data_IF_595033683423
#
_entry.id   IF_595033683423
#
_cell.length_a   1.000
_cell.length_b   1.000
_cell.length_c   1.000
_cell.angle_alpha   90.00
_cell.angle_beta   90.00
_cell.angle_gamma   90.00
#
_symmetry.space_group_name_H-M   'P 1'
#
loop_
_entity.id
_entity.type
_entity.pdbx_description
1 polymer ?
#
# COMPACT_ATOMS: atom_id res chain seq x y z
N UNK A 1 -9.82 36.09 -9.61
CA UNK A 1 -11.06 36.27 -8.85
C UNK A 1 -11.50 37.31 -8.24
N UNK A 2 -10.93 37.23 -7.04
CA UNK A 2 -11.12 39.17 -5.97
C UNK A 2 -11.16 40.31 -6.81
N UNK A 3 -10.69 40.33 -8.27
CA UNK A 3 -11.16 41.82 -9.15
C UNK A 3 -11.68 41.84 -9.61
N UNK A 4 -12.52 40.61 -9.79
CA UNK A 4 -13.79 39.89 -11.31
C UNK A 4 -15.14 39.98 -9.79
N UNK A 5 -15.21 39.45 -8.91
CA UNK A 5 -16.42 39.62 -7.80
C UNK A 5 -16.48 40.36 -6.88
N UNK A 6 -17.27 41.45 -6.59
CA UNK A 6 -17.61 42.29 -5.95
C UNK A 6 -17.91 42.11 -4.39
N UNK A 7 -18.88 40.56 -4.51
CA UNK A 7 -19.37 39.73 -3.24
C UNK A 7 -17.84 38.96 -2.55
N UNK A 8 -17.62 38.71 -1.88
CA UNK A 8 -16.84 37.71 -1.19
C UNK A 8 -16.89 36.18 -1.17
N UNK A 9 -18.67 36.01 -1.21
CA UNK A 9 -19.44 34.67 -1.07
C UNK A 9 -19.21 34.26 -2.71
N UNK A 10 -19.59 35.33 -3.45
CA UNK A 10 -19.56 34.85 -4.85
C UNK A 10 -17.90 34.73 -5.52
N UNK A 11 -17.01 35.45 -4.77
CA UNK A 11 -15.23 35.30 -4.77
C UNK A 11 -15.10 34.09 -4.90
N UNK A 12 -15.80 33.29 -3.66
CA UNK A 12 -15.60 32.33 -3.00
C UNK A 12 -15.95 31.42 -3.97
N UNK A 13 -17.30 31.14 -3.91
CA UNK A 13 -17.83 30.21 -5.09
C UNK A 13 -17.20 30.05 -6.29
N UNK A 14 -16.40 31.21 -6.93
CA UNK A 14 -15.93 31.34 -8.44
C UNK A 14 -14.68 30.45 -7.77
N UNK A 15 -13.42 30.57 -6.83
CA UNK A 15 -12.25 30.09 -6.58
C UNK A 15 -12.98 28.45 -6.39
N UNK A 16 -13.68 27.88 -5.90
CA UNK A 16 -14.37 26.50 -5.47
C UNK A 16 -14.37 26.13 -7.05
N UNK A 17 -15.19 26.79 -7.94
CA UNK A 17 -15.33 26.24 -9.36
C UNK A 17 -14.26 25.86 -9.40
N UNK A 18 -12.69 26.99 -9.86
CA UNK A 18 -11.81 26.80 -10.44
C UNK A 18 -10.89 25.58 -9.73
N UNK A 19 -11.01 25.18 -8.30
CA UNK A 19 -10.55 24.27 -7.57
C UNK A 19 -11.26 22.99 -8.46
N UNK A 20 -12.26 22.84 -8.66
CA UNK A 20 -13.27 21.70 -9.40
C UNK A 20 -12.41 21.26 -10.41
N UNK A 21 -12.20 22.76 -11.24
CA UNK A 21 -11.57 22.14 -12.81
C UNK A 21 -10.48 21.62 -12.87
N UNK A 22 -9.79 21.81 -11.71
CA UNK A 22 -8.39 21.61 -11.40
C UNK A 22 -8.40 20.03 -10.85
N UNK A 23 -9.10 19.77 -10.36
CA UNK A 23 -9.31 18.58 -9.86
C UNK A 23 -9.93 17.31 -11.03
N UNK A 24 -11.02 18.19 -11.37
CA UNK A 24 -11.31 17.24 -12.87
C UNK A 24 -9.99 16.95 -14.20
N UNK A 25 -9.19 18.01 -14.17
CA UNK A 25 -7.76 18.01 -14.98
C UNK A 25 -7.09 17.14 -14.60
N UNK A 26 -6.49 17.21 -12.96
CA UNK A 26 -6.12 16.12 -12.64
C UNK A 26 -6.79 14.87 -12.80
N UNK A 27 -7.62 14.71 -12.40
CA UNK A 27 -8.55 13.22 -12.55
C UNK A 27 -7.99 12.59 -14.09
N UNK A 28 -8.41 13.35 -14.99
CA UNK A 28 -8.37 13.04 -16.42
C UNK A 28 -7.37 13.04 -17.66
N UNK A 29 -6.13 14.13 -17.05
CA UNK A 29 -5.27 14.35 -17.19
C UNK A 29 -4.68 15.49 -18.48
N UNK A 30 -5.55 16.47 -18.28
CA UNK A 30 -5.84 17.66 -18.53
C UNK A 30 -4.78 18.21 -18.74
N UNK A 31 -3.56 18.50 -19.74
CA UNK A 31 -2.53 19.28 -19.62
C UNK A 31 -3.10 21.21 -20.26
N UNK A 32 -3.51 21.11 -20.98
CA UNK A 32 -4.24 22.31 -21.42
C UNK A 32 -5.00 23.20 -21.00
N UNK A 33 -4.60 23.61 -19.85
CA UNK A 33 -5.69 24.58 -19.18
C UNK A 33 -4.98 25.53 -18.47
N UNK A 34 -5.07 27.19 -20.04
CA UNK A 34 -5.07 27.78 -20.44
C UNK A 34 -6.13 28.67 -19.90
N UNK A 35 -5.65 30.34 -19.87
CA UNK A 35 -6.73 31.68 -19.65
C UNK A 35 -7.89 31.58 -20.37
N UNK A 36 -8.06 30.84 -21.65
CA UNK A 36 -8.65 30.59 -22.82
C UNK A 36 -10.15 30.02 -22.61
N UNK A 37 -8.96 28.36 -21.89
CA UNK A 37 -10.00 27.52 -21.72
C UNK A 37 -11.08 27.48 -20.58
N UNK A 38 -11.78 28.54 -19.83
CA UNK A 38 -12.08 29.07 -18.89
C UNK A 38 -12.56 30.20 -18.98
N UNK A 39 -13.85 30.41 -18.24
CA UNK A 39 -14.42 32.19 -18.35
C UNK A 39 -15.84 32.16 -17.36
N UNK A 40 -15.94 33.25 -17.21
CA UNK A 40 -16.89 34.25 -16.43
C UNK A 40 -18.23 34.46 -17.87
N UNK A 41 -19.22 33.90 -17.46
CA UNK A 41 -20.70 34.60 -17.77
C UNK A 41 -21.48 35.65 -17.07
N UNK A 42 -21.73 36.97 -17.57
CA UNK A 42 -22.11 37.52 -17.37
C UNK A 42 -23.74 37.60 -17.40
N UNK A 43 -24.80 37.10 -16.61
CA UNK A 43 -26.08 37.47 -16.48
C UNK A 43 -26.71 38.45 -16.04
N UNK A 44 -27.75 39.05 -17.17
CA UNK A 44 -28.77 40.26 -16.49
C UNK A 44 -29.13 39.50 -14.76
N UNK A 45 -29.15 40.57 -13.85
CA UNK A 45 -30.06 40.30 -12.83
C UNK A 45 -30.77 41.21 -12.63
N UNK A 46 -31.83 41.45 -12.11
CA UNK A 46 -32.93 42.59 -11.87
C UNK A 46 -32.33 43.76 -11.93
N UNK A 47 -31.65 44.45 -11.07
CA UNK A 47 -30.39 45.50 -11.42
C UNK A 47 -29.10 45.22 -11.22
N UNK A 48 -28.57 45.17 -12.50
CA UNK A 48 -27.07 44.90 -12.63
C UNK A 48 -26.75 43.54 -13.64
N UNK A 49 -25.72 42.91 -13.36
CA UNK A 49 -25.64 41.63 -14.03
C UNK A 49 -24.80 41.02 -12.81
N UNK A 50 -25.05 39.46 -12.97
CA UNK A 50 -24.22 38.84 -11.75
C UNK A 50 -23.40 38.39 -12.77
N UNK A 51 -22.57 38.08 -12.36
CA UNK A 51 -20.95 36.90 -12.57
C UNK A 51 -21.38 35.95 -12.06
N UNK A 52 -20.82 34.78 -13.06
CA UNK A 52 -20.48 33.29 -12.68
C UNK A 52 -19.50 32.64 -13.72
N UNK A 53 -18.73 31.53 -12.83
CA UNK A 53 -18.09 30.86 -13.51
C UNK A 53 -18.88 30.15 -14.53
N UNK A 54 -18.24 29.83 -15.93
CA UNK A 54 -18.85 29.53 -17.27
C UNK A 54 -18.39 27.82 -16.93
N UNK A 55 -19.22 27.10 -17.20
CA UNK A 55 -19.19 25.32 -16.80
C UNK A 55 -17.91 24.86 -17.65
N UNK A 56 -17.04 23.88 -17.21
CA UNK A 56 -15.65 23.28 -17.81
C UNK A 56 -16.19 23.00 -19.39
N UNK A 57 -15.34 23.86 -20.54
CA UNK A 57 -15.38 23.43 -21.34
C UNK A 57 -13.41 23.47 -21.82
N UNK A 58 -13.21 22.62 -23.28
CA UNK A 58 -11.84 22.21 -23.89
C UNK A 58 -11.22 21.22 -22.83
N UNK A 59 -11.87 19.91 -23.06
CA UNK A 59 -11.12 19.17 -22.60
C UNK A 59 -10.37 18.02 -23.56
N UNK A 60 -10.07 18.71 -24.50
CA UNK A 60 -9.71 17.33 -25.61
C UNK A 60 -8.47 17.34 -25.55
N UNK A 61 -7.33 18.07 -24.77
CA UNK A 61 -6.00 17.36 -24.49
C UNK A 61 -6.10 16.31 -23.52
N UNK A 62 -6.98 15.60 -23.17
CA UNK A 62 -7.36 14.66 -22.38
C UNK A 62 -6.80 13.42 -22.24
N UNK A 63 -6.99 12.08 -21.77
CA UNK A 63 -7.50 10.90 -21.54
C UNK A 63 -5.99 10.44 -22.51
N UNK A 64 -4.91 10.83 -22.91
CA UNK A 64 -3.50 11.03 -23.52
C UNK A 64 -4.06 11.06 -24.84
N UNK A 65 -4.37 11.80 -25.69
CA UNK A 65 -5.18 11.65 -27.10
C UNK A 65 -3.69 11.99 -28.15
N UNK A 66 -2.95 12.33 -27.20
CA UNK A 66 -1.36 12.26 -28.00
C UNK A 66 -0.84 11.02 -28.60
N UNK A 67 -1.36 10.15 -27.35
CA UNK A 67 -0.47 8.61 -27.91
C UNK A 67 -1.23 8.18 -28.94
N UNK A 68 -0.09 7.13 -29.49
CA UNK A 68 -0.76 5.88 -30.50
C UNK A 68 -1.42 4.93 -29.58
N UNK A 69 -1.79 3.86 -29.92
CA UNK A 69 -2.03 2.73 -29.44
C UNK A 69 -1.29 1.77 -28.71
N UNK A 70 0.18 1.64 -29.80
CA UNK A 70 1.10 0.95 -29.36
C UNK A 70 2.05 1.95 -28.58
N UNK A 71 1.56 2.84 -27.86
CA UNK A 71 2.38 3.36 -26.86
C UNK A 71 1.37 3.11 -25.78
N UNK A 72 0.18 3.58 -25.88
CA UNK A 72 -0.88 3.00 -24.82
C UNK A 72 -0.53 1.65 -24.16
N UNK A 73 -0.85 0.71 -24.93
CA UNK A 73 -0.14 -0.71 -24.52
C UNK A 73 0.89 -1.18 -24.01
N UNK A 74 2.27 -0.09 -24.54
CA UNK A 74 3.41 -0.13 -23.87
C UNK A 74 3.27 0.21 -22.67
N UNK A 75 3.14 1.94 -22.72
CA UNK A 75 2.74 2.33 -21.22
C UNK A 75 2.08 1.42 -19.87
N UNK A 76 1.18 0.68 -20.47
CA UNK A 76 0.10 0.08 -19.55
C UNK A 76 1.25 -0.87 -18.91
N UNK A 77 1.67 -2.39 -20.11
CA UNK A 77 2.56 -2.86 -19.97
C UNK A 77 3.77 -3.14 -19.10
N UNK A 78 4.26 -1.79 -19.10
CA UNK A 78 5.31 -1.57 -18.83
C UNK A 78 5.41 -1.22 -17.34
N UNK A 79 4.18 -0.71 -17.14
CA UNK A 79 3.75 -0.46 -15.57
C UNK A 79 4.65 1.98 -15.54
N UNK A 80 4.32 2.24 -16.96
CA UNK A 80 4.91 3.44 -16.98
C UNK A 80 4.03 4.74 -16.92
N UNK A 81 2.68 4.61 -16.85
CA UNK A 81 1.03 5.10 -16.69
C UNK A 81 1.65 6.43 -15.99
N UNK A 82 1.86 5.86 -14.43
CA UNK A 82 2.32 7.29 -13.38
C UNK A 82 3.50 7.97 -13.44
N UNK A 83 4.73 7.25 -14.10
CA UNK A 83 5.78 8.37 -14.55
C UNK A 83 5.12 9.29 -15.92
N UNK A 84 4.49 8.75 -16.73
CA UNK A 84 3.67 9.58 -17.96
C UNK A 84 2.48 10.57 -17.25
N UNK A 85 1.80 10.18 -15.94
CA UNK A 85 0.73 11.44 -15.41
C UNK A 85 1.63 12.12 -14.95
N UNK A 86 2.82 12.02 -14.13
CA UNK A 86 3.42 12.72 -13.45
C UNK A 86 4.25 13.65 -13.84
N UNK A 87 4.43 13.12 -15.36
CA UNK A 87 6.01 14.25 -16.13
C UNK A 87 5.22 15.13 -17.56
N UNK A 88 3.56 14.80 -17.53
CA UNK A 88 2.61 15.17 -18.13
C UNK A 88 2.65 17.22 -17.41
N UNK A 89 3.26 17.76 -18.34
CA UNK A 89 3.62 19.15 -18.00
C UNK A 89 2.56 19.60 -18.31
N UNK A 90 1.31 20.95 -17.61
CA UNK A 90 0.73 21.66 -17.80
C UNK A 90 0.97 22.62 -18.60
N UNK A 91 0.30 23.34 -18.36
CA UNK A 91 -0.14 24.83 -18.93
C UNK A 91 0.13 25.81 -17.67
N UNK A 92 -0.14 25.36 -16.49
CA UNK A 92 0.16 25.83 -15.10
C UNK A 92 1.48 26.13 -14.29
N UNK A 93 1.86 26.87 -14.11
CA UNK A 93 3.60 27.49 -13.66
C UNK A 93 3.01 27.29 -11.67
N UNK A 94 3.88 26.72 -10.91
CA UNK A 94 3.57 26.74 -9.65
C UNK A 94 4.32 28.45 -8.71
N UNK A 95 5.65 28.74 -9.73
CA UNK A 95 6.30 29.64 -9.60
C UNK A 95 6.45 30.52 -11.16
N UNK A 96 6.80 31.70 -11.26
CA UNK A 96 6.75 32.75 -12.43
C UNK A 96 8.21 32.43 -12.85
N UNK A 97 9.69 31.72 -12.27
CA UNK A 97 10.39 30.98 -12.86
C UNK A 97 10.34 29.85 -12.87
N UNK A 98 9.57 28.66 -12.57
CA UNK A 98 9.52 27.80 -12.64
C UNK A 98 9.36 26.59 -14.15
N UNK A 99 9.49 25.17 -13.93
CA UNK A 99 8.79 24.71 -14.98
C UNK A 99 7.52 24.70 -14.42
N UNK A 100 6.38 24.27 -15.77
CA UNK A 100 5.35 23.65 -15.51
C UNK A 100 5.11 22.60 -15.26
N UNK A 101 3.90 22.51 -14.08
CA UNK A 101 3.96 21.42 -13.29
C UNK A 101 2.59 20.55 -13.70
N UNK A 102 2.92 19.06 -13.72
CA UNK A 102 1.61 18.22 -14.07
C UNK A 102 0.46 18.58 -13.30
N UNK A 103 -0.98 18.72 -13.76
CA UNK A 103 -2.67 19.02 -13.39
C UNK A 103 -2.48 18.05 -11.77
N UNK A 104 -1.73 16.75 -11.81
CA UNK A 104 -1.77 16.01 -10.55
C UNK A 104 -0.82 16.72 -9.40
N UNK A 105 0.41 17.32 -9.98
CA UNK A 105 1.06 17.56 -8.51
C UNK A 105 0.66 19.30 -8.53
N UNK A 106 0.18 19.76 -9.33
CA UNK A 106 -0.94 20.70 -9.06
C UNK A 106 -1.71 21.04 -7.92
N UNK A 107 -2.56 19.98 -8.33
CA UNK A 107 -3.54 19.48 -6.93
C UNK A 107 -3.03 19.10 -5.81
N UNK A 108 -2.10 18.14 -5.79
CA UNK A 108 -1.62 18.00 -4.76
C UNK A 108 -0.94 19.09 -4.09
N UNK A 109 -0.42 19.86 -4.39
CA UNK A 109 0.42 21.15 -3.72
C UNK A 109 -0.62 22.37 -3.29
N UNK A 110 -1.93 22.49 -4.08
CA UNK A 110 -2.70 23.48 -3.89
C UNK A 110 -3.96 22.72 -2.50
N UNK A 111 -4.19 21.52 -2.86
CA UNK A 111 -5.25 21.02 -1.92
C UNK A 111 -4.44 20.96 -0.01
N UNK A 112 -2.84 21.02 -0.41
CA UNK A 112 -2.15 21.39 1.16
C UNK A 112 -2.21 22.83 1.35
N UNK A 113 -2.37 23.58 0.65
CA UNK A 113 -2.37 24.78 1.04
C UNK A 113 -3.57 25.80 1.19
N UNK A 114 -4.65 25.19 0.36
CA UNK A 114 -5.96 25.47 0.79
C UNK A 114 -7.36 24.55 1.00
N UNK A 115 -7.24 23.66 1.68
CA UNK A 115 -8.24 22.75 2.01
C UNK A 115 -9.68 23.21 1.88
N UNK A 116 -9.96 24.35 2.25
CA UNK A 116 -10.95 24.71 2.09
C UNK A 116 -11.56 25.13 0.75
N UNK A 117 -10.79 25.29 0.13
CA UNK A 117 -11.59 24.96 -1.70
C UNK A 117 -11.70 23.32 -2.27
N UNK A 118 -10.44 22.84 -1.74
CA UNK A 118 -10.18 21.96 -2.61
C UNK A 118 -10.52 20.21 -1.97
N UNK A 119 -11.00 20.59 -0.54
CA UNK A 119 -11.79 19.53 0.09
C UNK A 119 -13.04 18.81 -0.76
N UNK A 120 -13.90 20.33 -1.13
CA UNK A 120 -15.45 19.41 -1.46
C UNK A 120 -15.44 19.12 -2.55
N UNK A 121 -14.47 19.48 -3.43
CA UNK A 121 -13.93 18.72 -4.88
C UNK A 121 -13.27 17.62 -4.71
N UNK A 122 -12.50 16.92 -3.87
CA UNK A 122 -11.71 16.26 -3.93
C UNK A 122 -12.71 14.90 -2.86
N UNK A 123 -13.82 15.33 -1.96
CA UNK A 123 -14.80 14.50 -1.64
C UNK A 123 -15.42 14.16 -2.81
N UNK A 124 -15.62 14.95 -3.48
CA UNK A 124 -16.70 14.14 -4.92
C UNK A 124 -16.31 12.97 -5.37
N UNK A 125 -14.96 12.37 -5.42
CA UNK A 125 -14.05 11.48 -5.89
C UNK A 125 -14.41 10.35 -5.51
N UNK A 126 -14.97 10.18 -3.80
CA UNK A 126 -15.50 9.44 -3.11
C UNK A 126 -16.80 8.22 -3.85
N UNK A 127 -17.15 9.32 -4.92
CA UNK A 127 -18.62 8.93 -5.53
C UNK A 127 -17.65 8.49 -7.18
N UNK A 128 -16.80 8.64 -7.45
CA UNK A 128 -15.63 7.91 -9.02
C UNK A 128 -14.93 6.80 -8.16
N UNK A 129 -15.87 5.63 -8.95
CA UNK A 129 -15.07 4.38 -8.30
C UNK A 129 -14.94 3.72 -9.17
N UNK A 130 -14.69 2.63 -8.89
CA UNK A 130 -14.21 1.65 -10.42
C UNK A 130 -15.43 1.54 -11.27
N UNK A 131 -16.37 1.05 -10.87
CA UNK A 131 -17.96 1.37 -11.74
C UNK A 131 -18.23 2.49 -12.57
N UNK A 132 -17.83 3.63 -11.75
CA UNK A 132 -18.18 5.17 -12.18
C UNK A 132 -17.49 4.98 -13.61
N UNK A 133 -15.97 5.19 -13.23
CA UNK A 133 -15.03 5.14 -14.28
C UNK A 133 -15.41 4.60 -15.71
N UNK A 134 -15.14 3.07 -15.28
CA UNK A 134 -15.92 1.95 -16.43
C UNK A 134 -17.16 2.67 -17.51
N UNK A 135 -18.04 2.68 -16.55
CA UNK A 135 -19.37 3.28 -17.02
C UNK A 135 -19.02 4.88 -18.08
N UNK A 136 -18.63 5.80 -17.25
CA UNK A 136 -18.48 7.19 -17.84
C UNK A 136 -17.87 6.61 -19.22
N UNK A 137 -16.69 5.86 -19.42
CA UNK A 137 -15.81 6.02 -20.53
C UNK A 137 -16.06 5.17 -21.44
N UNK A 138 -17.53 3.83 -20.64
CA UNK A 138 -18.13 2.92 -22.05
C UNK A 138 -19.38 3.44 -22.38
N UNK A 139 -19.43 4.81 -22.49
CA UNK A 139 -20.27 5.63 -22.63
C UNK A 139 -20.08 6.04 -24.15
N UNK A 140 -18.48 6.19 -24.41
CA UNK A 140 -17.95 6.52 -26.03
C UNK A 140 -17.87 5.48 -26.69
N UNK A 141 -19.12 5.19 -27.80
CA UNK A 141 -18.97 4.51 -28.76
C UNK A 141 -17.91 3.80 -29.23
N UNK A 142 -17.87 2.85 -29.49
CA UNK A 142 -16.95 2.08 -29.93
C UNK A 142 -15.54 2.11 -30.91
N UNK A 143 -16.79 2.84 -31.98
CA UNK A 143 -16.13 3.26 -33.30
C UNK A 143 -15.16 4.52 -33.15
N UNK A 144 -15.47 5.14 -32.15
CA UNK A 144 -15.39 6.41 -31.84
C UNK A 144 -13.45 6.45 -30.69
N UNK A 145 -13.12 5.30 -29.98
CA UNK A 145 -12.40 5.14 -28.82
C UNK A 145 -12.20 3.43 -29.04
N UNK A 146 -11.18 3.37 -29.24
CA UNK A 146 -10.64 2.27 -29.49
C UNK A 146 -9.99 1.29 -28.20
N UNK A 147 -10.14 -0.35 -28.21
CA UNK A 147 -9.60 -0.84 -27.03
C UNK A 147 -8.54 -0.22 -26.08
N UNK A 148 -7.56 -0.25 -27.18
CA UNK A 148 -6.30 0.26 -26.46
C UNK A 148 -6.31 1.79 -25.46
N UNK A 149 -7.16 2.76 -26.20
CA UNK A 149 -7.34 3.73 -26.54
C UNK A 149 -8.56 3.62 -24.91
N UNK A 150 -9.55 2.79 -24.70
CA UNK A 150 -9.86 2.82 -23.93
C UNK A 150 -9.63 2.53 -21.88
N UNK A 151 -8.66 1.17 -22.32
CA UNK A 151 -8.43 0.94 -21.45
C UNK A 151 -7.21 1.67 -20.72
N UNK A 152 -6.83 2.52 -21.73
CA UNK A 152 -6.00 3.52 -20.80
C UNK A 152 -6.11 4.34 -20.14
N UNK A 153 -7.46 5.36 -20.58
CA UNK A 153 -8.25 6.08 -20.11
C UNK A 153 -8.64 6.12 -19.12
N UNK A 154 -9.42 4.61 -18.92
CA UNK A 154 -9.84 4.12 -17.43
C UNK A 154 -8.62 3.99 -16.81
N UNK A 155 -7.44 3.55 -16.60
CA UNK A 155 -6.17 3.03 -16.06
C UNK A 155 -5.84 4.72 -15.58
N UNK A 156 -5.59 5.51 -16.24
CA UNK A 156 -5.47 6.79 -16.50
C UNK A 156 -6.07 7.38 -15.27
N UNK A 157 -7.25 7.54 -15.17
CA UNK A 157 -8.56 7.82 -14.42
C UNK A 157 -8.47 7.57 -12.67
N UNK A 158 -8.41 6.10 -12.77
CA UNK A 158 -8.10 5.29 -11.94
C UNK A 158 -6.80 5.53 -10.74
N UNK A 159 -5.88 5.66 -11.79
CA UNK A 159 -4.45 5.76 -11.48
C UNK A 159 -4.62 7.51 -10.63
N UNK A 160 -5.09 8.65 -11.25
CA UNK A 160 -4.89 9.70 -10.91
C UNK A 160 -5.97 10.14 -9.63
N UNK A 161 -7.17 9.58 -10.19
CA UNK A 161 -8.15 9.91 -8.51
C UNK A 161 -7.92 8.92 -7.51
N UNK A 162 -7.03 7.81 -7.15
CA UNK A 162 -6.49 7.17 -6.30
C UNK A 162 -5.34 7.83 -5.49
N UNK A 163 -4.82 9.03 -6.40
CA UNK A 163 -3.26 9.74 -6.25
C UNK A 163 -3.94 11.26 -5.35
N UNK A 164 -4.94 11.41 -5.70
CA UNK A 164 -5.79 12.61 -5.01
C UNK A 164 -6.83 12.22 -3.81
N UNK A 165 -7.34 11.61 -4.10
CA UNK A 165 -8.48 10.94 -3.72
C UNK A 165 -9.07 10.69 -2.46
N UNK A 166 -7.79 9.73 -1.76
CA UNK A 166 -8.73 8.77 -0.80
C UNK A 166 -7.07 9.02 0.30
N UNK A 167 -7.46 8.97 1.92
CA UNK A 167 -6.38 9.16 2.43
C UNK A 167 -6.34 7.96 3.19
N UNK A 168 -6.96 7.01 3.13
CA UNK A 168 -6.70 5.52 3.14
C UNK A 168 -7.40 4.86 2.65
N UNK A 169 -6.86 3.44 1.69
CA UNK A 169 -7.84 2.59 1.11
C UNK A 169 -8.61 1.91 2.14
N UNK A 170 -9.76 1.39 2.01
CA UNK A 170 -11.13 1.11 2.38
C UNK A 170 -10.53 -0.74 2.64
N UNK A 171 -10.27 -0.61 1.23
CA UNK A 171 -10.04 -2.58 0.75
C UNK A 171 -8.48 -2.69 0.76
N UNK A 172 -7.33 -2.65 1.57
CA UNK A 172 -6.27 -2.67 1.66
C UNK A 172 -5.88 -4.47 2.14
N UNK A 173 -4.77 -4.67 1.16
CA UNK A 173 -3.71 -5.89 1.59
C UNK A 173 -2.78 -5.48 2.27
N UNK A 174 -1.93 -5.11 3.41
CA UNK A 174 -1.16 -5.16 4.22
C UNK A 174 -0.41 -6.13 3.66
N UNK A 175 0.89 -5.50 3.42
CA UNK A 175 2.18 -6.80 3.48
C UNK A 175 2.90 -6.08 4.45
N UNK A 176 4.21 -6.72 5.23
CA UNK A 176 5.50 -5.96 5.54
C UNK A 176 6.71 -6.69 5.03
N UNK A 177 7.21 -5.78 5.36
CA UNK A 177 8.96 -5.89 4.99
C UNK A 177 9.85 -6.69 6.16
N UNK A 178 10.45 -7.59 6.54
CA UNK A 178 11.28 -7.74 7.54
C UNK A 178 12.65 -8.12 6.76
N UNK A 179 13.77 -7.22 7.48
CA UNK A 179 14.75 -6.95 7.54
C UNK A 179 16.12 -7.87 8.21
N UNK A 180 16.95 -8.84 7.72
CA UNK A 180 17.47 -9.50 8.45
C UNK A 180 19.27 -8.69 9.08
N UNK A 181 19.44 -8.72 10.17
CA UNK A 181 20.80 -7.89 10.57
C UNK A 181 22.25 -9.36 9.94
N UNK A 182 23.02 -8.54 9.01
CA UNK A 182 24.07 -9.87 9.08
C UNK A 182 24.77 -10.04 9.90
N UNK A 183 25.04 -9.52 11.20
CA UNK A 183 26.10 -9.91 12.77
C UNK A 183 25.31 -10.61 13.55
N UNK A 184 23.63 -10.35 13.62
CA UNK A 184 23.12 -10.85 14.90
C UNK A 184 22.28 -12.00 14.11
N UNK A 185 22.01 -11.96 12.59
CA UNK A 185 20.82 -12.90 11.98
C UNK A 185 19.55 -12.50 12.50
N UNK A 186 19.03 -11.49 13.05
CA UNK A 186 18.20 -11.56 13.78
C UNK A 186 17.43 -10.72 12.78
N UNK A 187 16.07 -11.35 12.89
CA UNK A 187 15.03 -10.32 11.69
C UNK A 187 14.07 -9.55 12.78
N UNK A 188 14.51 -8.11 11.97
CA UNK A 188 13.47 -7.08 12.36
C UNK A 188 12.33 -6.62 11.38
N UNK A 189 11.43 -6.70 11.89
CA UNK A 189 9.84 -5.65 10.74
C UNK A 189 10.30 -4.41 10.32
N UNK A 190 10.51 -3.84 9.03
CA UNK A 190 10.98 -2.69 8.91
C UNK A 190 9.78 -1.71 8.51
N UNK A 191 9.44 -2.66 7.21
CA UNK A 191 8.16 -1.66 6.50
C UNK A 191 6.69 -2.11 6.60
N UNK A 192 6.44 -1.42 6.18
CA UNK A 192 4.68 -1.89 5.66
C UNK A 192 4.14 -1.20 4.52
N UNK A 193 3.57 -2.28 3.42
CA UNK A 193 3.05 -2.11 2.25
C UNK A 193 1.47 -2.37 2.45
N UNK A 194 0.94 -1.70 2.33
CA UNK A 194 -0.41 -1.43 1.59
C UNK A 194 -0.77 -1.20 0.41
N UNK A 195 -1.88 -2.32 0.15
CA UNK A 195 -1.98 -2.19 -1.61
C UNK A 195 -3.32 -2.63 -1.28
N UNK A 196 -3.50 -1.26 -1.80
CA UNK A 196 -5.44 -0.85 -2.76
C UNK A 196 -6.30 -2.54 -3.43
N UNK A 197 -6.51 -3.13 -3.02
CA UNK A 197 -6.94 -4.08 -3.86
C UNK A 197 -7.95 -3.55 -5.03
N UNK A 198 -8.77 -2.80 -4.95
CA UNK A 198 -9.75 -2.00 -5.60
C UNK A 198 -8.60 -0.91 -6.62
N UNK A 199 -8.26 -0.26 -6.09
CA UNK A 199 -7.06 0.69 -7.21
C UNK A 199 -6.13 0.54 -6.92
N UNK A 200 -5.28 0.78 -8.16
CA UNK A 200 -3.76 0.20 -8.47
C UNK A 200 -3.31 1.84 -7.42
N UNK A 201 -2.90 1.18 -6.29
CA UNK A 201 -2.52 2.34 -5.17
C UNK A 201 -1.62 1.76 -4.17
N UNK A 202 -0.48 1.56 -4.07
CA UNK A 202 0.51 0.81 -3.26
C UNK A 202 0.95 2.35 -2.08
N UNK A 203 1.06 1.86 -0.72
CA UNK A 203 1.47 3.08 -0.03
C UNK A 203 2.67 2.19 0.72
N UNK A 204 3.40 2.64 0.74
CA UNK A 204 4.80 2.41 1.43
C UNK A 204 5.09 3.12 3.43
N UNK A 205 5.69 2.75 3.83
CA UNK A 205 6.19 3.47 5.46
C UNK A 205 6.74 2.64 5.90
N UNK A 206 8.02 3.51 6.61
CA UNK A 206 8.50 2.18 7.76
C UNK A 206 7.97 2.66 9.19
N UNK A 207 8.09 1.42 9.54
CA UNK A 207 7.21 1.06 11.09
C UNK A 207 8.17 1.11 12.28
N UNK A 208 7.48 0.75 13.56
CA UNK A 208 8.56 0.77 14.56
C UNK A 208 9.98 0.00 14.69
N UNK A 209 9.48 -0.78 13.79
CA UNK A 209 11.11 -2.10 14.30
C UNK A 209 11.80 -1.43 13.33
N UNK A 210 11.88 -0.84 12.24
CA UNK A 210 13.09 -0.07 11.14
C UNK A 210 13.46 0.91 12.42
N UNK A 211 13.02 1.73 13.35
CA UNK A 211 13.86 2.63 14.32
C UNK A 211 14.54 1.65 15.12
N UNK A 212 13.81 0.77 15.44
CA UNK A 212 14.63 -0.48 16.59
C UNK A 212 15.68 -1.12 16.08
N UNK A 213 15.56 -1.28 14.63
CA UNK A 213 16.68 -1.79 13.52
C UNK A 213 17.68 -0.80 13.22
N UNK A 214 17.24 0.49 13.88
CA UNK A 214 18.51 1.58 13.87
C UNK A 214 19.20 1.66 15.26
N UNK A 215 18.44 1.40 16.13
CA UNK A 215 19.21 1.97 17.23
C UNK A 215 20.27 0.46 17.55
N UNK A 216 19.64 -0.71 17.44
CA UNK A 216 20.10 -1.97 17.76
C UNK A 216 21.01 -2.37 16.62
N UNK A 217 20.95 -2.40 15.52
CA UNK A 217 21.43 -2.97 14.18
C UNK A 217 21.89 -2.41 13.15
N UNK A 218 22.10 -1.29 13.45
CA UNK A 218 22.66 0.07 12.14
C UNK A 218 21.63 0.02 10.87
N UNK A 219 20.47 -0.52 10.68
CA UNK A 219 19.98 -0.39 9.75
C UNK A 219 19.80 0.77 9.00
N UNK A 220 20.19 1.06 7.66
CA UNK A 220 20.12 1.95 6.66
C UNK A 220 18.72 1.86 5.73
N UNK A 221 18.26 3.22 5.87
CA UNK A 221 16.49 3.31 4.78
C UNK A 221 16.64 2.56 3.39
N UNK A 222 15.77 1.84 3.25
CA UNK A 222 16.84 1.21 1.38
C UNK A 222 16.49 2.78 0.59
N UNK A 223 17.25 3.06 -0.15
CA UNK A 223 17.68 3.97 -1.16
C UNK A 223 16.28 4.60 -2.03
N UNK A 224 15.25 3.69 -2.16
CA UNK A 224 14.24 3.92 -2.92
C UNK A 224 13.13 5.01 -1.56
N UNK A 225 13.21 4.43 -0.56
CA UNK A 225 12.88 4.80 0.44
C UNK A 225 13.59 5.49 2.01
N UNK A 226 14.19 6.88 1.06
CA UNK A 226 15.15 7.41 1.80
C UNK A 226 15.17 8.18 3.39
N UNK A 227 13.46 8.93 3.72
CA UNK A 227 13.16 9.32 4.99
C UNK A 227 12.46 7.97 5.73
N UNK A 228 12.67 7.87 6.90
CA UNK A 228 12.36 7.02 7.75
C UNK A 228 10.89 7.41 8.35
N UNK A 229 10.59 8.62 7.96
CA UNK A 229 9.61 8.88 8.79
C UNK A 229 8.08 9.44 7.03
N UNK A 230 8.90 9.28 6.14
CA UNK A 230 8.53 9.38 5.09
C UNK A 230 7.12 8.82 4.73
N UNK A 231 6.15 9.02 3.96
CA UNK A 231 5.20 8.25 3.42
C UNK A 231 5.45 8.48 1.65
N UNK A 232 5.29 7.17 1.06
CA UNK A 232 5.40 6.62 -0.40
C UNK A 232 4.22 6.24 -0.62
N UNK A 233 3.74 6.72 -2.16
CA UNK A 233 2.74 6.26 -2.45
C UNK A 233 3.24 6.00 -4.17
N UNK A 234 2.61 5.19 -4.63
CA UNK A 234 2.89 4.90 -6.22
C UNK A 234 1.79 4.21 -6.44
N UNK A 235 1.48 4.08 -7.47
CA UNK A 235 0.32 3.28 -8.42
C UNK A 235 0.65 1.97 -9.05
N UNK A 236 2.04 1.68 -8.50
CA UNK A 236 2.47 0.57 -8.95
C UNK A 236 3.38 -0.21 -7.90
N UNK A 237 3.16 -1.59 -7.80
CA UNK A 237 4.23 -2.12 -6.81
C UNK A 237 6.04 -1.56 -7.10
N UNK A 238 6.37 -1.10 -6.03
CA UNK A 238 7.41 -0.65 -5.68
C UNK A 238 8.60 -1.63 -6.14
N UNK A 239 9.62 -1.12 -7.43
CA UNK A 239 11.01 -1.64 -7.66
C UNK A 239 11.41 -2.75 -6.29
N UNK A 240 11.69 -2.30 -4.92
CA UNK A 240 11.61 -3.13 -3.71
C UNK A 240 11.24 -4.21 -3.33
N UNK A 241 9.69 -4.50 -4.02
CA UNK A 241 8.57 -5.51 -4.10
C UNK A 241 8.45 -6.14 -5.42
N UNK A 242 8.17 -5.65 -6.41
CA UNK A 242 8.35 -6.24 -7.73
C UNK A 242 9.25 -6.91 -8.63
N UNK A 243 10.97 -6.79 -8.27
CA UNK A 243 11.64 -7.27 -8.75
C UNK A 243 11.61 -8.51 -7.68
N UNK A 244 10.88 -8.50 -7.20
CA UNK A 244 10.99 -10.22 -5.96
C UNK A 244 9.66 -11.17 -5.94
N UNK A 245 8.77 -10.60 -7.40
CA UNK A 245 7.77 -11.66 -8.16
C UNK A 245 8.41 -12.07 -9.52
N UNK A 246 8.02 -13.22 -9.81
CA UNK A 246 8.45 -13.54 -10.92
C UNK A 246 7.72 -13.16 -12.40
N UNK A 247 8.28 -12.55 -12.98
CA UNK A 247 7.74 -12.02 -14.26
C UNK A 247 6.20 -12.83 -15.47
N UNK A 248 5.69 -12.59 -15.43
CA UNK A 248 4.03 -13.59 -16.10
C UNK A 248 4.46 -14.45 -16.96
N UNK A 249 5.35 -13.72 -17.83
CA UNK A 249 5.68 -14.44 -19.64
C UNK A 249 7.22 -15.49 -19.16
N UNK A 250 7.48 -15.86 -17.86
CA UNK A 250 8.36 -16.71 -17.87
C UNK A 250 8.05 -18.33 -18.06
N UNK A 251 8.44 -18.86 -19.22
CA UNK A 251 7.89 -20.61 -19.00
C UNK A 251 7.95 -21.07 -18.00
N UNK A 252 8.49 -20.83 -16.70
CA UNK A 252 8.55 -21.62 -15.53
C UNK A 252 7.86 -21.11 -14.20
N UNK A 253 6.61 -20.25 -14.69
CA UNK A 253 6.11 -19.51 -14.14
C UNK A 253 5.18 -20.12 -13.11
N UNK A 254 4.54 -21.53 -13.95
CA UNK A 254 3.28 -22.23 -13.41
C UNK A 254 3.99 -23.07 -12.24
N UNK A 255 4.92 -23.66 -12.67
CA UNK A 255 6.05 -24.99 -12.35
C UNK A 255 6.24 -24.11 -10.72
N UNK A 256 6.34 -22.71 -10.58
CA UNK A 256 7.08 -22.17 -10.03
C UNK A 256 5.73 -21.54 -8.38
N UNK A 257 4.40 -21.11 -9.14
CA UNK A 257 3.35 -20.98 -8.58
C UNK A 257 2.92 -22.03 -7.27
N UNK A 258 3.22 -23.18 -8.39
CA UNK A 258 2.67 -24.67 -8.11
C UNK A 258 3.61 -25.32 -6.36
N UNK A 259 4.88 -24.70 -6.79
CA UNK A 259 5.67 -24.50 -5.38
C UNK A 259 5.33 -23.82 -4.44
N UNK A 260 4.51 -22.50 -4.50
CA UNK A 260 3.91 -21.49 -3.30
C UNK A 260 2.74 -22.64 -2.79
N UNK A 261 1.88 -23.25 -3.87
CA UNK A 261 0.23 -23.99 -3.71
C UNK A 261 -0.32 -22.48 -3.76
N UNK A 262 -0.20 -21.83 -4.47
CA UNK A 262 -1.05 -21.08 -5.77
C UNK A 262 -1.14 -21.59 -7.11
N UNK A 263 -2.92 -20.71 -7.44
CA UNK A 263 -3.56 -21.09 -8.69
C UNK A 263 -2.00 -20.01 -9.88
N UNK A 264 -2.32 -20.77 -11.06
CA UNK A 264 -1.69 -19.93 -12.16
C UNK A 264 -2.26 -18.53 -12.56
N UNK A 265 -3.50 -17.74 -12.02
CA UNK A 265 -3.44 -16.56 -12.55
C UNK A 265 -3.11 -15.69 -11.47
N UNK A 266 -2.31 -15.99 -10.58
CA UNK A 266 -2.24 -15.28 -9.01
C UNK A 266 -1.31 -14.29 -9.07
N UNK A 267 -1.70 -13.10 -8.66
CA UNK A 267 -1.20 -11.56 -8.58
C UNK A 267 -0.07 -11.57 -7.85
N UNK A 268 0.40 -10.16 -7.94
CA UNK A 268 2.02 -9.73 -7.38
C UNK A 268 1.88 -9.95 -6.30
N UNK A 269 0.53 -9.45 -5.90
CA UNK A 269 0.66 -8.97 -4.02
C UNK A 269 0.33 -10.75 -3.40
N UNK A 270 -0.18 -11.77 -4.49
CA UNK A 270 -0.59 -13.49 -3.69
C UNK A 270 0.38 -14.17 -3.60
N UNK A 271 1.72 -13.79 -4.93
CA UNK A 271 2.93 -14.20 -4.53
C UNK A 271 3.91 -13.61 -3.63
N UNK A 272 3.50 -12.52 -3.13
CA UNK A 272 4.52 -11.92 -1.94
C UNK A 272 4.12 -12.40 -0.76
N UNK A 273 2.91 -12.58 -0.43
CA UNK A 273 2.25 -13.33 0.67
C UNK A 273 3.11 -14.51 1.05
N UNK A 274 3.53 -15.37 0.29
CA UNK A 274 3.53 -16.51 0.31
C UNK A 274 5.02 -17.12 0.23
N UNK A 275 5.59 -16.12 -1.12
CA UNK A 275 7.23 -16.43 -1.39
C UNK A 275 7.87 -16.37 -0.68
N UNK A 276 7.59 -15.24 0.30
CA UNK A 276 8.89 -14.56 1.24
C UNK A 276 9.74 -13.36 0.59
N UNK A 277 9.43 -13.12 -0.46
CA UNK A 277 9.76 -12.10 -1.75
C UNK A 277 11.31 -12.82 -1.67
N UNK A 278 11.79 -13.72 -1.56
CA UNK A 278 13.13 -13.92 -1.45
C UNK A 278 14.20 -13.80 -2.93
N UNK A 279 15.21 -13.00 -2.26
CA UNK A 279 16.22 -12.82 -2.93
C UNK A 279 17.59 -13.63 -2.55
N UNK A 280 18.70 -13.94 -3.31
CA UNK A 280 19.61 -14.42 -3.14
C UNK A 280 20.79 -12.98 -2.70
N UNK A 281 20.06 -11.59 -3.85
CA UNK A 281 21.18 -10.78 -3.35
C UNK A 281 20.63 -9.82 -2.57
N UNK A 282 19.53 -9.85 -1.29
CA UNK A 282 19.32 -9.26 -0.27
C UNK A 282 19.19 -9.67 1.20
N UNK A 283 18.97 -9.00 2.04
CA UNK A 283 18.49 -9.26 3.61
C UNK A 283 17.27 -9.17 3.84
N UNK A 284 16.80 -9.30 2.81
CA UNK A 284 14.98 -8.54 3.01
C UNK A 284 13.83 -10.16 2.77
N UNK A 285 13.02 -10.04 3.61
CA UNK A 285 11.86 -10.63 3.66
C UNK A 285 10.35 -9.95 3.55
N UNK A 286 9.57 -10.39 2.58
CA UNK A 286 8.03 -10.09 2.69
C UNK A 286 7.06 -11.06 3.20
N UNK A 287 6.43 -10.70 4.20
CA UNK A 287 5.24 -11.44 4.79
C UNK A 287 3.85 -10.75 4.73
N UNK A 288 3.10 -11.53 4.78
CA UNK A 288 1.30 -10.54 5.14
C UNK A 288 1.12 -10.12 6.61
N UNK A 289 0.35 -9.22 6.16
CA UNK A 289 -0.25 -8.93 7.68
C UNK A 289 -1.30 -9.96 7.94
N UNK A 290 -1.35 -10.93 9.42
CA UNK A 290 -1.96 -11.66 9.73
C UNK A 290 -3.63 -11.07 10.23
N UNK A 291 -4.42 -11.54 9.27
CA UNK A 291 -5.92 -10.95 9.39
C UNK A 291 -6.68 -12.19 10.56
N UNK A 292 -7.32 -11.19 11.38
CA UNK A 292 -7.92 -12.50 12.19
C UNK A 292 -9.67 -12.16 11.39
N UNK A 293 -10.14 -13.20 11.92
CA UNK A 293 -11.58 -13.05 10.87
C UNK A 293 -12.68 -12.95 12.21
N UNK A 294 -13.77 -12.28 11.42
CA UNK A 294 -15.04 -11.77 12.63
C UNK A 294 -15.09 -13.10 13.37
N UNK A 295 -14.79 -14.39 12.92
CA UNK A 295 -15.32 -15.11 14.40
C UNK A 295 -13.89 -15.59 15.23
N UNK A 296 -12.84 -15.06 15.67
CA UNK A 296 -11.79 -15.04 15.68
C UNK A 296 -10.78 -15.57 15.01
N UNK A 297 -10.80 -16.56 14.16
CA UNK A 297 -10.21 -17.49 13.49
C UNK A 297 -9.44 -16.68 12.90
N UNK A 298 -7.60 -17.26 12.73
CA UNK A 298 -6.97 -16.76 11.72
C UNK A 298 -6.02 -18.15 11.24
N UNK A 299 -5.75 -18.14 9.57
CA UNK A 299 -4.62 -18.80 9.04
C UNK A 299 -3.29 -18.10 8.71
N UNK A 300 -2.16 -18.96 8.84
CA UNK A 300 -1.38 -17.71 8.33
C UNK A 300 -0.17 -19.03 7.95
N UNK A 301 0.45 -18.91 6.48
CA UNK A 301 0.82 -19.64 5.73
C UNK A 301 2.79 -19.11 6.01
N UNK A 302 3.63 -19.74 6.30
CA UNK A 302 5.00 -19.89 6.09
C UNK A 302 6.06 -20.49 5.97
N UNK A 303 7.23 -20.25 5.11
CA UNK A 303 8.49 -21.49 4.82
C UNK A 303 9.23 -21.61 6.36
N UNK A 304 9.33 -22.88 6.43
CA UNK A 304 9.69 -23.25 8.08
C UNK A 304 11.28 -22.70 8.38
N UNK A 305 11.61 -21.81 9.34
CA UNK A 305 12.64 -21.41 9.11
C UNK A 305 13.73 -22.17 10.27
N UNK A 306 15.00 -21.84 9.77
CA UNK A 306 16.18 -22.68 10.93
C UNK A 306 16.18 -24.17 10.73
N UNK A 307 15.88 -24.59 9.57
CA UNK A 307 15.78 -26.34 9.64
C UNK A 307 16.84 -26.56 9.51
N UNK A 308 18.00 -26.55 8.91
CA UNK A 308 19.04 -26.75 8.91
C UNK A 308 20.51 -26.53 10.00
N UNK A 309 20.16 -25.78 10.69
CA UNK A 309 20.36 -25.82 12.50
C UNK A 309 19.66 -27.32 13.21
N UNK A 310 18.65 -27.33 12.78
CA UNK A 310 17.99 -29.20 14.06
C UNK A 310 19.32 -29.69 13.50
N UNK A 311 18.82 -31.20 14.71
CA UNK A 311 19.77 -32.20 14.98
C UNK A 311 19.60 -32.68 13.21
N UNK A 312 20.84 -33.87 13.15
CA UNK A 312 20.28 -34.79 11.87
C UNK A 312 19.44 -35.17 11.81
N UNK A 313 18.55 -36.15 13.06
CA UNK A 313 17.44 -36.94 13.13
C UNK A 313 15.92 -35.67 12.52
N UNK A 314 16.14 -34.41 12.64
CA UNK A 314 15.40 -33.62 12.38
C UNK A 314 15.19 -32.71 11.02
N UNK A 315 16.66 -33.29 10.75
CA UNK A 315 16.90 -32.67 8.96
C UNK A 315 16.40 -34.42 8.36
N UNK A 316 16.99 -35.45 8.74
CA UNK A 316 16.62 -36.33 7.81
C UNK A 316 14.66 -37.01 7.69
N UNK A 317 13.84 -36.39 9.16
CA UNK A 317 12.85 -36.15 9.10
C UNK A 317 11.81 -35.06 7.92
N UNK A 318 12.84 -34.32 7.76
CA UNK A 318 12.01 -33.95 6.97
C UNK A 318 11.93 -33.79 5.32
N UNK A 319 13.09 -34.80 5.17
CA UNK A 319 12.57 -35.74 3.72
C UNK A 319 11.64 -36.40 3.34
N UNK A 320 11.15 -37.05 4.96
CA UNK A 320 9.72 -38.08 4.97
C UNK A 320 8.70 -37.41 5.14
N UNK A 321 8.60 -35.94 5.38
CA UNK A 321 7.25 -35.45 5.63
C UNK A 321 6.12 -34.84 4.44
N UNK A 322 4.98 -35.37 4.83
CA UNK A 322 4.13 -35.54 4.11
C UNK A 322 3.14 -34.29 3.36
N UNK A 323 2.64 -33.54 2.51
CA UNK A 323 1.47 -32.55 2.57
C UNK A 323 0.42 -33.29 3.68
N UNK A 324 -0.51 -32.27 4.06
CA UNK A 324 -1.23 -32.50 5.18
C UNK A 324 -0.97 -33.21 6.56
N UNK A 325 0.64 -33.41 6.78
CA UNK A 325 1.10 -34.04 7.52
C UNK A 325 0.37 -33.40 9.09
N UNK A 326 0.18 -33.40 10.39
CA UNK A 326 0.15 -32.86 11.80
C UNK A 326 1.53 -32.27 12.06
N UNK A 327 1.89 -31.40 12.35
CA UNK A 327 2.69 -30.55 13.13
C UNK A 327 2.59 -30.38 15.04
N UNK A 328 3.89 -30.16 15.59
CA UNK A 328 3.40 -30.04 17.02
C UNK A 328 4.08 -28.32 17.23
N UNK A 329 3.20 -27.58 18.33
CA UNK A 329 4.09 -25.92 18.02
C UNK A 329 4.06 -25.90 19.36
N UNK A 330 5.63 -25.95 19.73
CA UNK A 330 5.99 -26.01 21.25
C UNK A 330 6.51 -24.35 21.53
N UNK A 331 6.21 -23.74 22.44
CA UNK A 331 6.85 -22.24 22.70
C UNK A 331 8.35 -22.58 23.82
N UNK A 332 8.73 -22.08 22.99
CA UNK A 332 10.21 -21.78 23.68
C UNK A 332 10.85 -20.75 24.84
N UNK A 333 10.16 -20.76 25.45
CA UNK A 333 10.73 -19.16 26.77
C UNK A 333 11.95 -18.78 27.09
N UNK A 334 12.74 -19.84 26.59
CA UNK A 334 14.64 -19.62 27.02
C UNK A 334 14.85 -19.77 26.07
N UNK A 335 14.60 -19.65 24.93
CA UNK A 335 15.46 -19.22 23.77
C UNK A 335 16.85 -18.58 23.80
N UNK A 336 17.74 -18.89 23.12
CA UNK A 336 19.00 -17.52 23.73
C UNK A 336 19.32 -16.82 22.87
N UNK A 337 18.69 -16.56 21.55
CA UNK A 337 18.70 -15.59 20.58
C UNK A 337 17.90 -14.78 20.62
N UNK A 338 16.29 -14.97 21.21
CA UNK A 338 15.11 -14.48 21.02
C UNK A 338 14.14 -14.19 22.14
N UNK A 339 14.37 -14.99 23.31
CA UNK A 339 14.21 -15.00 24.48
C UNK A 339 12.64 -16.09 23.81
N UNK A 340 11.44 -15.93 23.42
CA UNK A 340 10.71 -16.34 22.81
C UNK A 340 10.40 -17.12 21.37
N UNK A 341 10.44 -17.96 20.85
CA UNK A 341 10.60 -18.90 20.06
C UNK A 341 9.57 -19.84 20.13
N UNK A 342 8.41 -19.95 18.52
CA UNK A 342 7.15 -20.88 18.33
C UNK A 342 8.30 -21.94 17.52
N UNK A 343 8.44 -23.10 18.30
CA UNK A 343 9.43 -24.35 17.49
C UNK A 343 8.30 -25.43 17.01
N UNK A 344 8.66 -25.60 15.89
CA UNK A 344 7.80 -26.18 15.06
C UNK A 344 8.35 -27.96 15.06
N UNK A 345 7.74 -29.14 15.70
CA UNK A 345 7.86 -30.38 15.88
C UNK A 345 7.24 -31.53 14.82
N UNK A 346 7.40 -32.71 14.47
CA UNK A 346 6.92 -33.68 13.74
C UNK A 346 6.16 -34.11 15.49
N UNK A 347 4.92 -35.21 14.69
CA UNK A 347 4.47 -35.74 15.62
C UNK A 347 5.18 -36.82 16.24
N UNK A 348 6.43 -37.18 16.17
CA UNK A 348 7.25 -38.12 16.48
C UNK A 348 8.32 -37.40 17.03
N UNK A 349 8.13 -35.98 18.05
CA UNK A 349 8.95 -35.25 18.62
C UNK A 349 10.35 -34.95 17.76
N UNK A 350 10.57 -34.85 16.67
CA UNK A 350 11.72 -34.44 15.91
C UNK A 350 11.36 -33.26 15.46
N UNK A 351 12.29 -32.15 16.50
CA UNK A 351 12.12 -30.94 15.91
C UNK A 351 12.74 -30.79 14.50
N UNK A 352 11.76 -30.02 13.76
CA UNK A 352 12.05 -29.53 12.41
C UNK A 352 12.68 -27.96 12.09
N UNK A 353 12.32 -26.67 13.27
CA UNK A 353 12.51 -25.47 12.61
C UNK A 353 12.09 -24.49 13.16
N UNK A 354 12.16 -23.62 13.22
CA UNK A 354 10.91 -22.43 14.23
C UNK A 354 10.62 -22.08 13.04
N UNK A 355 8.75 -21.21 13.71
CA UNK A 355 8.39 -19.85 13.12
C UNK A 355 9.15 -18.57 12.89
N UNK A 356 9.21 -17.91 11.73
CA UNK A 356 9.62 -16.68 11.64
C UNK A 356 9.53 -15.84 13.32
N UNK A 357 10.60 -15.07 13.50
CA UNK A 357 10.47 -14.32 14.68
C UNK A 357 9.58 -13.19 14.68
N UNK A 358 9.47 -12.56 13.53
CA UNK A 358 8.59 -11.57 13.48
C UNK A 358 6.80 -11.84 13.53
N UNK A 359 6.52 -13.24 13.46
CA UNK A 359 5.22 -14.09 13.75
C UNK A 359 5.10 -14.21 15.38
N UNK A 360 6.24 -14.40 15.98
CA UNK A 360 6.48 -15.74 17.43
C UNK A 360 5.04 -14.93 18.21
N UNK A 361 5.01 -13.62 18.44
CA UNK A 361 4.31 -13.08 19.85
C UNK A 361 2.69 -13.22 19.37
N UNK A 362 2.26 -13.02 17.95
CA UNK A 362 0.90 -13.52 17.63
C UNK A 362 0.53 -14.75 17.51
N UNK A 363 1.67 -16.04 16.89
CA UNK A 363 1.59 -17.18 17.43
C UNK A 363 1.11 -17.39 18.60
N UNK A 364 2.31 -16.85 19.98
CA UNK A 364 2.28 -17.17 20.81
C UNK A 364 0.57 -16.90 21.54
N UNK A 365 0.05 -15.74 20.95
CA UNK A 365 -0.92 -15.57 21.57
C UNK A 365 -1.97 -16.60 21.70
N UNK A 366 -2.40 -17.01 20.10
CA UNK A 366 -2.85 -17.97 19.97
C UNK A 366 -2.87 -19.60 20.57
N UNK A 367 -1.71 -19.81 21.73
CA UNK A 367 -2.02 -20.63 22.61
C UNK A 367 -3.32 -20.53 23.88
N UNK A 368 -3.81 -19.09 23.70
CA UNK A 368 -5.11 -19.58 24.75
C UNK A 368 -6.16 -19.95 24.03
N UNK A 369 -5.87 -20.49 23.24
CA UNK A 369 -7.01 -21.27 22.18
C UNK A 369 -6.94 -22.74 22.32
N UNK A 370 -5.88 -23.55 22.62
CA UNK A 370 -5.07 -24.36 22.23
C UNK A 370 -5.85 -25.37 21.29
N UNK A 371 -7.48 -25.76 21.53
CA UNK A 371 -8.38 -26.87 21.39
C UNK A 371 -8.42 -26.15 19.27
N UNK A 372 -8.64 -25.10 19.37
CA UNK A 372 -8.63 -24.73 17.60
C UNK A 372 -7.30 -24.16 17.30
N UNK A 373 -5.87 -24.50 17.83
CA UNK A 373 -4.43 -24.65 17.56
C UNK A 373 -3.88 -25.52 16.75
N UNK A 374 -3.51 -25.76 15.49
CA UNK A 374 -3.41 -26.64 14.60
C UNK A 374 -2.03 -25.95 13.54
N UNK A 375 -1.22 -26.95 13.18
CA UNK A 375 -0.64 -27.02 12.34
C UNK A 375 -0.45 -27.93 11.22
N UNK A 376 -0.33 -27.83 10.23
CA UNK A 376 -0.10 -28.85 9.21
C UNK A 376 0.88 -28.67 7.72
N UNK A 377 1.80 -29.53 7.31
CA UNK A 377 2.55 -29.09 6.36
C UNK A 377 1.74 -29.14 4.75
N UNK A 378 1.85 -27.99 4.39
CA UNK A 378 1.43 -27.67 3.17
C UNK A 378 1.71 -28.30 2.18
N UNK A 379 3.27 -28.46 1.92
CA UNK A 379 4.13 -28.35 0.98
C UNK A 379 5.77 -28.84 1.27
N UNK A 380 6.43 -29.66 1.14
CA UNK A 380 7.69 -30.36 0.81
C UNK A 380 8.21 -30.00 -0.45
N UNK A 381 9.10 -28.81 -0.72
CA UNK A 381 9.61 -28.58 -2.32
C UNK A 381 10.94 -29.29 -2.15
N UNK A 382 11.21 -29.90 -3.33
CA UNK A 382 12.56 -30.71 -3.38
C UNK A 382 13.67 -30.00 -3.02
N UNK A 383 15.16 -30.60 -3.33
CA UNK A 383 16.25 -29.92 -2.69
C UNK A 383 16.93 -29.14 -3.58
N UNK A 384 15.69 -28.91 -4.79
CA UNK A 384 16.55 -28.16 -6.23
C UNK A 384 16.40 -26.81 -6.17
N UNK A 385 14.63 -26.43 -5.14
CA UNK A 385 14.70 -25.10 -5.22
C UNK A 385 15.56 -24.53 -4.10
N UNK A 386 15.89 -23.08 -3.67
CA UNK A 386 16.39 -22.41 -2.31
C UNK A 386 15.84 -23.10 -1.22
N UNK A 387 16.57 -23.56 0.05
CA UNK A 387 16.72 -23.97 0.85
C UNK A 387 15.62 -23.36 1.91
N UNK A 388 16.02 -21.90 1.77
CA UNK A 388 14.55 -21.30 2.61
C UNK A 388 13.11 -21.22 2.16
N UNK A 389 12.62 -22.28 1.37
CA UNK A 389 11.82 -22.65 0.32
C UNK A 389 11.29 -24.09 0.46
N UNK A 390 12.07 -25.11 1.37
CA UNK A 390 11.66 -26.26 1.20
C UNK A 390 10.87 -26.59 1.74
N UNK A 391 10.07 -26.04 3.19
CA UNK A 391 8.79 -26.58 3.90
C UNK A 391 8.23 -25.58 4.24
N UNK A 392 6.71 -25.85 3.45
CA UNK A 392 5.96 -25.14 3.58
C UNK A 392 4.53 -25.21 4.40
N UNK A 393 4.31 -24.41 5.63
CA UNK A 393 3.31 -24.69 6.73
C UNK A 393 2.50 -23.85 6.60
N UNK A 394 1.45 -24.59 7.62
CA UNK A 394 0.21 -24.12 7.84
C UNK A 394 -0.13 -24.06 9.09
N UNK A 395 -0.23 -22.60 10.12
CA UNK A 395 -0.75 -22.65 11.12
C UNK A 395 -2.25 -22.32 11.39
N UNK A 396 -3.19 -22.69 11.79
CA UNK A 396 -4.66 -21.91 11.90
C UNK A 396 -4.49 -22.09 13.70
N UNK A 397 -5.39 -20.90 14.03
CA UNK A 397 -6.02 -20.86 15.55
C UNK A 397 -7.17 -20.16 15.59
N UNK A 398 -7.51 -19.78 16.62
CA UNK A 398 -7.99 -18.61 16.86
C UNK A 398 -7.56 -17.34 18.51
N UNK A 399 -8.21 -16.17 18.07
CA UNK A 399 -7.38 -15.43 19.20
C UNK A 399 -8.55 -14.89 19.93
N UNK A 400 -8.72 -15.22 20.88
CA UNK A 400 -9.62 -14.18 21.79
C UNK A 400 -8.99 -12.90 22.72
N UNK A 401 -9.57 -11.91 22.19
CA UNK A 401 -9.13 -10.42 22.18
C UNK A 401 -7.74 -10.13 22.08
N UNK A 402 -6.85 -10.95 21.28
CA UNK A 402 -5.77 -10.47 20.75
C UNK A 402 -6.13 -9.63 18.99
N UNK A 403 -5.10 -9.04 18.97
CA UNK A 403 -4.88 -8.28 17.48
C UNK A 403 -4.02 -8.51 17.10
N UNK A 404 -3.53 -8.76 15.86
CA UNK A 404 -2.69 -9.19 15.42
C UNK A 404 -1.75 -8.03 15.14
N UNK A 405 -0.23 -8.20 15.24
CA UNK A 405 0.87 -7.20 14.05
C UNK A 405 0.67 -5.95 14.87
N UNK A 406 -0.47 -5.51 15.77
CA UNK A 406 -0.30 -4.38 16.41
C UNK A 406 0.66 -3.44 18.22
N UNK A 407 1.32 -4.73 18.20
CA UNK A 407 2.86 -4.21 18.56
C UNK A 407 3.20 -2.48 18.16
N UNK A 408 4.30 -2.13 18.72
CA UNK A 408 4.92 -0.72 18.37
C UNK A 408 6.26 -1.18 17.10
N UNK A 409 6.59 -2.35 17.33
CA UNK A 409 7.42 -2.82 16.21
C UNK A 409 6.71 -2.38 14.77
N UNK A 410 5.36 -3.31 14.28
CA UNK A 410 4.59 -2.65 13.31
C UNK A 410 3.44 -1.43 13.20
N UNK A 411 3.63 -0.65 14.19
CA UNK A 411 3.15 0.39 13.80
C UNK A 411 3.26 1.20 13.07
N UNK A 412 3.01 2.25 12.11
CA UNK A 412 4.00 3.32 11.06
C UNK A 412 4.50 4.36 11.95
N UNK A 413 5.49 4.98 11.55
CA UNK A 413 6.78 5.83 12.23
C UNK A 413 5.97 7.51 12.06
N UNK A 414 4.68 7.45 11.43
CA UNK A 414 4.09 8.51 10.48
C UNK A 414 3.35 9.38 11.77
N UNK A 415 3.48 9.38 13.03
CA UNK A 415 2.34 10.02 13.76
C UNK A 415 3.87 10.60 14.67
N UNK A 416 3.81 11.61 15.15
CA UNK A 416 4.48 12.45 16.73
C UNK A 416 3.97 11.25 17.28
N UNK A 417 4.78 11.05 18.60
CA UNK A 417 3.30 10.03 19.74
C UNK A 417 2.37 10.99 20.00
N UNK A 418 1.26 10.63 20.36
CA UNK A 418 0.24 11.28 20.68
C UNK A 418 0.80 12.00 22.27
N UNK A 419 0.33 13.19 22.23
CA UNK A 419 1.04 13.82 22.85
C UNK A 419 0.10 13.19 24.77
N UNK A 420 1.05 12.95 25.22
CA UNK A 420 0.93 12.83 26.75
C UNK A 420 0.51 13.97 27.49
N UNK A 421 -0.91 14.07 26.98
CA UNK A 421 -1.61 14.96 28.04
C UNK A 421 -1.18 14.86 29.41
N UNK A 422 -0.13 15.00 29.96
CA UNK A 422 -0.03 15.25 31.84
C UNK A 422 -1.17 15.06 32.37
N UNK A 423 -1.53 14.28 33.34
CA UNK A 423 -2.55 14.53 33.79
C UNK A 423 -2.43 16.01 34.52
N UNK A 424 -3.85 16.77 34.54
CA UNK A 424 -3.53 18.36 35.02
C UNK A 424 -3.32 18.59 35.95
N UNK A 425 -2.36 19.00 36.64
CA UNK A 425 -2.09 19.47 37.82
C UNK A 425 -3.56 20.89 38.58
N UNK A 426 -4.52 20.22 38.70
CA UNK A 426 -5.12 21.18 39.60
C UNK A 426 -4.70 21.87 40.69
N UNK A 427 -4.02 23.27 39.90
CA UNK A 427 -4.22 23.93 41.27
C UNK A 427 -5.25 24.85 40.89
N UNK A 428 -6.14 24.79 42.25
CA UNK A 428 -7.12 25.55 42.03
C UNK A 428 -6.44 27.09 42.76
N UNK A 429 -6.82 27.98 41.70
CA UNK A 429 -6.78 29.21 42.81
C UNK A 429 -8.17 30.09 42.40
N UNK A 430 -8.56 29.88 44.12
CA UNK A 430 -9.28 31.32 44.69
C UNK A 430 -9.28 32.27 43.64
N UNK A 431 -10.83 33.01 43.46
CA UNK A 431 -10.78 33.67 43.00
C UNK A 431 -11.29 34.85 43.71
N UNK A 432 -10.79 35.92 44.67
CA UNK A 432 -11.02 36.86 45.23
C UNK A 432 -11.98 37.97 45.17
N UNK A 433 -12.71 38.39 45.42
CA UNK A 433 -13.73 38.99 44.75
C UNK A 433 -13.83 40.03 45.88
N UNK A 434 -12.94 41.45 45.31
CA UNK A 434 -13.10 42.95 46.14
C UNK A 434 -13.99 44.14 45.54
N UNK A 435 -14.53 44.55 46.19
CA UNK A 435 -15.70 45.73 45.95
C UNK A 435 -15.12 46.46 44.96
#
# INVERSE_FOLDING_TARGET
MDQEFVDAEAARRAKGAIAEYMVLDAVIGNTDRHHENWGVLRQPAGVGSERIVAPSFDHASSLGRELLDARRELLLAESRLAAYAERARGAIYWTDDGDPISPLELVRRAADGHPDLFGPALAKLDHLDDGAIVDIVNRVPQAWMTPAARSFGIALMRLQSGAIGRTDPVNACTLFLAWQDKTSRRWFPVGRLDADVEHPLYRYCYIGGAKRAQDEAHFVPLSEFPDLRGKYESPYLFPSFSNRVMARGRPDRDDYLRTLGLPADADAIEILKVSGGYRVTDAYEVFPKLAKRDDGRFTCRFFLHGWRHVSPAGQARIDSLKPGEKLYLTLELTNPVTTLAVQIQSTDYQMLGWAPNYLVYDLAAAAGSPREYEAQVVRVNPLSLPSRQRVLIEIRGRWDGHEPMTHSDFLPLTEDPPVQLAPSQRTARRVVVVE
#
